data_IF_457255085155
#
_entry.id   IF_457255085155
#
_cell.length_a   1.000
_cell.length_b   1.000
_cell.length_c   1.000
_cell.angle_alpha   90.00
_cell.angle_beta   90.00
_cell.angle_gamma   90.00
#
_symmetry.space_group_name_H-M   'P 1'
#
loop_
_entity.id
_entity.type
_entity.pdbx_description
1 polymer ?
#
# COMPACT_ATOMS: atom_id res chain seq x y z
N UNK A 1 60.02 24.83 -63.13
CA UNK A 1 59.87 25.63 -62.09
C UNK A 1 58.43 25.76 -61.53
N UNK A 2 58.05 25.70 -59.96
CA UNK A 2 58.38 25.22 -59.12
C UNK A 2 56.99 24.53 -57.90
N UNK A 3 56.55 22.90 -57.53
CA UNK A 3 55.92 22.95 -56.44
C UNK A 3 56.02 23.67 -55.45
N UNK A 4 55.09 24.29 -54.73
CA UNK A 4 54.50 24.59 -53.58
C UNK A 4 53.82 23.50 -52.34
N UNK A 5 54.21 23.21 -51.21
CA UNK A 5 53.69 22.12 -50.66
C UNK A 5 52.75 22.37 -49.56
N UNK A 6 51.09 22.08 -49.89
CA UNK A 6 50.60 21.43 -48.56
C UNK A 6 51.30 20.83 -47.41
N UNK A 7 51.77 21.98 -46.61
CA UNK A 7 51.68 21.28 -45.05
C UNK A 7 51.26 22.29 -43.75
N UNK A 8 50.71 23.06 -44.44
CA UNK A 8 50.23 24.25 -43.01
C UNK A 8 49.35 24.28 -42.05
N UNK A 9 48.36 23.57 -42.94
CA UNK A 9 46.67 23.53 -42.62
C UNK A 9 46.05 22.94 -41.43
N UNK A 10 46.99 21.59 -41.49
CA UNK A 10 46.35 20.86 -40.80
C UNK A 10 47.38 21.03 -38.92
N UNK A 11 48.09 21.87 -38.52
CA UNK A 11 48.51 22.08 -37.22
C UNK A 11 47.72 23.51 -36.25
N UNK A 12 46.93 24.29 -37.26
CA UNK A 12 45.80 25.21 -35.90
C UNK A 12 44.75 24.56 -35.78
N UNK A 13 44.23 23.61 -36.29
CA UNK A 13 42.68 22.67 -36.01
C UNK A 13 42.95 21.71 -34.92
N UNK A 14 44.43 21.47 -34.54
CA UNK A 14 44.71 20.29 -33.16
C UNK A 14 44.34 21.33 -32.15
N UNK A 15 44.89 22.08 -31.86
CA UNK A 15 44.75 23.13 -31.03
C UNK A 15 43.51 23.70 -30.27
N UNK A 16 42.93 23.93 -31.09
CA UNK A 16 41.25 24.19 -30.86
C UNK A 16 40.40 22.89 -30.46
N UNK A 17 40.71 21.83 -30.61
CA UNK A 17 40.25 20.82 -30.32
C UNK A 17 40.27 20.23 -29.31
N UNK A 18 41.61 20.26 -28.51
CA UNK A 18 42.62 19.81 -27.18
C UNK A 18 41.53 21.00 -26.31
N UNK A 19 41.55 22.47 -26.67
CA UNK A 19 41.26 23.19 -25.59
C UNK A 19 39.86 22.97 -24.98
N UNK A 20 38.97 22.85 -26.20
CA UNK A 20 37.36 22.78 -25.95
C UNK A 20 37.02 21.50 -25.20
N UNK A 21 37.74 20.07 -25.50
CA UNK A 21 37.98 18.89 -24.27
C UNK A 21 38.05 19.39 -22.95
N UNK A 22 39.03 20.03 -22.61
CA UNK A 22 39.50 20.28 -21.86
C UNK A 22 38.66 21.16 -20.94
N UNK A 23 37.70 22.56 -21.45
CA UNK A 23 36.62 22.97 -21.04
C UNK A 23 34.92 22.13 -20.23
N UNK A 24 35.00 21.27 -21.32
CA UNK A 24 33.59 20.38 -21.22
C UNK A 24 34.16 19.88 -20.19
N UNK A 25 35.04 18.92 -19.82
CA UNK A 25 35.48 17.80 -19.05
C UNK A 25 35.43 19.04 -17.58
N UNK A 26 35.56 20.19 -17.00
CA UNK A 26 35.59 21.21 -15.98
C UNK A 26 34.21 21.29 -16.20
N UNK A 27 33.39 21.59 -16.87
CA UNK A 27 31.64 21.75 -17.03
C UNK A 27 30.73 20.78 -16.21
N UNK A 28 31.31 19.34 -16.85
CA UNK A 28 30.58 18.18 -16.34
C UNK A 28 31.10 17.89 -14.62
N UNK A 29 32.26 18.31 -14.21
CA UNK A 29 33.30 18.11 -13.11
C UNK A 29 32.28 18.94 -12.03
N UNK A 30 31.92 19.81 -12.41
CA UNK A 30 31.01 21.10 -11.61
C UNK A 30 29.83 20.58 -11.50
N UNK A 31 29.34 19.94 -12.66
CA UNK A 31 28.01 19.42 -12.66
C UNK A 31 27.45 18.30 -11.71
N UNK A 32 28.92 17.66 -11.73
CA UNK A 32 28.50 16.28 -10.85
C UNK A 32 29.09 16.53 -9.80
N UNK A 33 29.63 17.56 -8.87
CA UNK A 33 30.05 17.96 -7.42
C UNK A 33 28.76 18.53 -7.17
N UNK A 34 28.29 19.26 -7.82
CA UNK A 34 26.76 20.26 -7.59
C UNK A 34 25.46 19.42 -7.28
N UNK A 35 25.62 18.46 -8.09
CA UNK A 35 24.61 17.14 -8.49
C UNK A 35 24.90 16.55 -6.76
N UNK A 36 25.92 16.00 -6.46
CA UNK A 36 26.29 15.13 -5.55
C UNK A 36 26.03 16.05 -3.89
N UNK A 37 26.28 17.47 -4.25
CA UNK A 37 26.31 18.22 -3.11
C UNK A 37 24.77 18.25 -2.62
N UNK A 38 23.56 18.36 -3.87
CA UNK A 38 22.43 18.27 -3.64
C UNK A 38 21.96 17.10 -3.28
N UNK A 39 22.53 15.94 -3.61
CA UNK A 39 21.98 14.96 -3.10
C UNK A 39 21.85 14.19 -1.67
N UNK A 40 23.47 14.87 -1.08
CA UNK A 40 24.26 14.44 0.14
C UNK A 40 23.08 15.53 1.10
N UNK A 41 22.89 16.70 0.48
CA UNK A 41 22.14 17.44 1.38
C UNK A 41 20.49 16.49 1.67
N UNK A 42 20.01 16.35 0.38
CA UNK A 42 18.66 15.58 0.63
C UNK A 42 18.04 14.84 1.46
N UNK A 43 19.38 14.01 1.14
CA UNK A 43 19.85 12.42 2.08
C UNK A 43 20.07 12.48 3.98
N UNK A 44 21.12 14.13 3.97
CA UNK A 44 21.55 14.29 5.11
C UNK A 44 20.70 14.82 6.07
N UNK A 45 19.93 16.08 5.41
CA UNK A 45 18.72 16.49 6.40
C UNK A 45 17.83 15.87 7.24
N UNK A 46 16.92 15.13 6.01
CA UNK A 46 16.36 13.91 7.02
C UNK A 46 16.70 13.00 7.60
N UNK A 47 17.73 12.71 8.09
CA UNK A 47 18.31 11.49 8.52
C UNK A 47 18.84 12.88 10.47
N UNK A 48 19.34 13.71 9.70
CA UNK A 48 19.27 14.73 10.67
C UNK A 48 17.90 15.08 11.60
N UNK A 49 17.23 15.15 10.96
CA UNK A 49 15.67 15.71 11.51
C UNK A 49 14.82 14.31 12.18
N UNK A 50 15.18 13.20 11.45
CA UNK A 50 15.11 11.92 12.15
C UNK A 50 15.76 11.61 13.80
N UNK A 51 17.31 11.72 14.06
CA UNK A 51 17.88 12.04 15.03
C UNK A 51 17.79 12.79 15.91
N UNK A 52 17.41 14.00 15.44
CA UNK A 52 16.99 15.09 16.96
C UNK A 52 15.45 14.74 17.19
N UNK A 53 14.49 14.04 16.66
CA UNK A 53 13.39 13.67 17.03
C UNK A 53 13.39 12.44 17.92
N UNK A 54 14.49 12.11 17.79
CA UNK A 54 14.93 10.66 18.76
C UNK A 54 15.42 11.09 20.05
N UNK A 55 16.25 12.46 20.14
CA UNK A 55 16.90 12.70 21.10
C UNK A 55 15.63 13.37 22.18
N UNK A 56 14.74 14.11 21.24
CA UNK A 56 13.51 14.73 22.02
C UNK A 56 12.62 13.86 22.77
N UNK A 57 13.00 12.40 22.29
CA UNK A 57 11.84 11.44 22.35
C UNK A 57 12.47 11.19 23.94
N UNK A 58 13.40 10.50 24.14
CA UNK A 58 14.72 10.40 25.02
C UNK A 58 14.76 11.19 26.22
N UNK A 59 14.42 12.25 25.76
CA UNK A 59 15.19 13.67 26.63
C UNK A 59 13.43 13.39 27.73
N UNK A 60 12.43 13.56 27.01
CA UNK A 60 11.02 12.84 28.25
C UNK A 60 11.04 12.31 29.02
N UNK A 61 11.00 11.17 27.88
CA UNK A 61 10.89 9.34 28.91
C UNK A 61 12.52 9.78 30.26
N UNK A 62 13.21 10.59 30.13
CA UNK A 62 14.16 10.79 31.30
C UNK A 62 13.47 12.03 32.09
N UNK A 63 12.50 12.65 31.85
CA UNK A 63 12.11 13.15 32.78
C UNK A 63 10.75 12.96 33.83
N UNK A 64 9.96 11.72 33.59
CA UNK A 64 9.25 11.56 33.74
C UNK A 64 8.96 10.14 34.20
N UNK A 65 10.11 9.95 35.15
CA UNK A 65 10.42 8.79 36.53
C UNK A 65 9.85 9.57 37.58
N UNK A 66 8.82 9.44 38.03
CA UNK A 66 8.79 9.70 39.86
C UNK A 66 9.16 9.09 40.83
N UNK A 67 10.23 9.61 41.50
CA UNK A 67 10.75 9.46 43.00
C UNK A 67 9.93 9.03 44.03
N UNK A 68 10.16 8.62 45.10
CA UNK A 68 9.58 7.84 45.95
C UNK A 68 8.69 8.54 46.77
N UNK A 69 7.49 7.56 47.63
CA UNK A 69 6.97 7.12 48.73
C UNK A 69 6.76 8.49 49.51
N UNK A 70 5.76 8.75 50.22
CA UNK A 70 5.73 9.29 51.52
C UNK A 70 4.66 8.90 52.02
N UNK A 71 4.96 8.38 52.87
CA UNK A 71 3.21 7.61 54.04
C UNK A 71 2.33 8.31 54.75
N UNK A 72 1.27 7.95 54.44
CA UNK A 72 0.54 8.09 55.93
C UNK A 72 -1.19 7.56 56.08
N UNK A 73 -1.63 6.92 57.56
CA UNK A 73 -2.29 5.84 57.32
C UNK A 73 -3.80 5.91 56.78
N UNK A 74 -4.50 4.81 57.03
CA UNK A 74 -6.07 4.34 57.64
C UNK A 74 -6.87 4.94 57.07
N UNK A 75 -7.93 4.15 56.19
CA UNK A 75 -9.08 4.05 56.14
C UNK A 75 -9.36 2.65 55.74
N UNK A 76 -10.20 1.98 56.20
CA UNK A 76 -10.76 0.49 55.86
C UNK A 76 -11.54 0.68 54.39
N UNK A 77 -10.42 -0.34 53.32
CA UNK A 77 -11.53 -0.98 52.20
C UNK A 77 -10.56 -2.75 51.51
N UNK A 78 -11.40 -3.42 51.29
CA UNK A 78 -11.41 -4.84 50.94
C UNK A 78 -9.90 -5.00 50.30
N UNK A 79 -8.91 -6.30 50.36
CA UNK A 79 -7.71 -6.29 49.36
C UNK A 79 -8.10 -6.73 48.14
N UNK A 80 -7.67 -6.31 47.20
CA UNK A 80 -7.62 -6.77 45.74
C UNK A 80 -6.54 -8.31 45.86
N UNK A 81 -6.72 -8.97 45.44
CA UNK A 81 -5.97 -10.28 44.78
C UNK A 81 -4.79 -9.79 43.82
N UNK A 82 -3.88 -9.90 43.95
CA UNK A 82 -3.12 -9.47 42.57
C UNK A 82 -3.62 -10.38 41.67
N UNK A 83 -4.23 -10.07 40.62
CA UNK A 83 -5.08 -10.58 39.53
C UNK A 83 -3.88 -9.88 38.67
N UNK A 84 -2.62 -11.11 38.34
CA UNK A 84 -2.02 -10.92 37.72
C UNK A 84 -2.58 -11.12 36.30
N UNK A 85 -2.84 -10.14 35.75
CA UNK A 85 -3.55 -9.73 34.15
C UNK A 85 -2.32 -10.51 33.44
N UNK A 86 -2.61 -11.92 32.78
CA UNK A 86 -2.40 -12.84 31.91
C UNK A 86 -2.88 -11.89 30.83
N UNK A 87 -2.43 -11.43 29.73
CA UNK A 87 -3.05 -11.53 28.28
C UNK A 87 -3.28 -12.07 28.02
N UNK A 88 -4.37 -12.59 27.63
CA UNK A 88 -4.82 -13.90 27.04
C UNK A 88 -4.35 -14.03 25.87
N UNK A 89 -3.79 -15.27 25.49
CA UNK A 89 -3.06 -15.78 24.68
C UNK A 89 -4.07 -16.44 23.37
N UNK A 90 -4.22 -15.01 22.57
CA UNK A 90 -5.08 -15.74 21.41
C UNK A 90 -4.69 -16.80 21.21
N UNK A 91 -5.17 -18.15 21.53
CA UNK A 91 -4.96 -19.51 21.30
C UNK A 91 -6.18 -19.69 20.63
N UNK A 92 -7.03 -18.57 19.57
CA UNK A 92 -8.10 -18.83 18.57
C UNK A 92 -7.28 -18.92 17.80
N UNK A 93 -7.52 -19.72 16.59
CA UNK A 93 -7.32 -19.72 15.27
C UNK A 93 -7.26 -18.64 14.92
N UNK A 94 -6.24 -17.57 13.72
CA UNK A 94 -6.11 -17.21 13.15
C UNK A 94 -7.22 -17.13 12.41
N UNK A 95 -8.28 -16.16 12.19
CA UNK A 95 -10.25 -16.30 11.39
C UNK A 95 -9.27 -15.90 9.59
N UNK A 96 -10.19 -16.22 8.96
CA UNK A 96 -10.36 -16.11 7.32
C UNK A 96 -11.10 -14.72 7.09
N UNK A 97 -10.21 -13.76 6.36
CA UNK A 97 -10.34 -12.41 5.92
C UNK A 97 -11.03 -12.61 4.28
N UNK A 98 -12.05 -12.17 3.82
CA UNK A 98 -12.73 -12.13 2.42
C UNK A 98 -11.51 -11.75 1.72
N UNK A 99 -11.83 -12.53 0.66
CA UNK A 99 -10.65 -11.61 -0.87
C UNK A 99 -11.55 -11.82 -2.19
N UNK A 100 -11.38 -11.11 -2.95
CA UNK A 100 -11.67 -10.60 -4.10
C UNK A 100 -10.30 -10.29 -5.44
N UNK A 101 -10.54 -11.48 -6.34
CA UNK A 101 -9.50 -11.22 -7.49
C UNK A 101 -10.50 -10.55 -8.43
N UNK A 102 -9.21 -10.73 -9.47
CA UNK A 102 -9.77 -10.17 -10.92
C UNK A 102 -10.75 -10.96 -11.72
N UNK A 103 -11.93 -10.37 -11.67
CA UNK A 103 -12.82 -11.47 -13.12
C UNK A 103 -12.00 -11.41 -14.35
N UNK A 104 -11.76 -12.37 -14.85
CA UNK A 104 -10.99 -12.36 -16.14
C UNK A 104 -11.47 -10.83 -17.24
N UNK A 105 -10.85 -10.01 -17.39
CA UNK A 105 -11.33 -8.89 -18.50
C UNK A 105 -11.74 -9.87 -19.60
N UNK A 106 -13.31 -9.85 -19.72
CA UNK A 106 -14.21 -9.86 -20.51
C UNK A 106 -13.49 -9.22 -21.98
N UNK A 107 -13.12 -9.49 -23.15
CA UNK A 107 -12.98 -8.80 -23.90
C UNK A 107 -13.50 -7.69 -24.59
N UNK A 108 -14.45 -7.19 -24.04
CA UNK A 108 -15.74 -5.99 -24.01
C UNK A 108 -15.48 -5.28 -22.68
N UNK A 109 -14.40 -5.32 -21.79
CA UNK A 109 -14.43 -4.39 -20.85
C UNK A 109 -13.28 -3.20 -21.40
N UNK A 110 -13.29 -1.83 -21.49
CA UNK A 110 -12.37 -1.34 -21.46
C UNK A 110 -11.30 -1.49 -20.84
N UNK A 111 -9.65 -1.31 -21.01
CA UNK A 111 -8.75 -1.57 -20.58
C UNK A 111 -8.65 -0.79 -19.24
N UNK A 112 -9.19 0.68 -18.84
CA UNK A 112 -9.37 1.11 -18.00
C UNK A 112 -10.18 0.71 -16.66
N UNK A 113 -11.44 -0.18 -17.26
CA UNK A 113 -12.30 -1.00 -16.22
C UNK A 113 -11.70 -2.04 -15.64
N UNK A 114 -11.59 -2.08 -14.34
CA UNK A 114 -11.45 -3.23 -13.32
C UNK A 114 -12.70 -3.65 -13.02
N UNK A 115 -12.76 -4.96 -12.91
CA UNK A 115 -14.14 -5.79 -12.03
C UNK A 115 -13.50 -6.35 -11.35
N UNK A 116 -13.28 -6.62 -9.93
CA UNK A 116 -13.02 -7.91 -8.78
C UNK A 116 -14.31 -8.35 -8.23
N UNK A 117 -13.94 -9.69 -7.60
CA UNK A 117 -15.02 -10.37 -7.22
C UNK A 117 -14.61 -11.43 -6.41
N UNK A 118 -15.87 -12.59 -6.01
CA UNK A 118 -14.97 -13.73 -5.28
C UNK A 118 -14.99 -14.85 -6.48
N UNK A 119 -15.92 -14.62 -7.89
CA UNK A 119 -15.49 -15.60 -9.07
C UNK A 119 -13.99 -14.97 -9.64
N UNK A 120 -13.50 -14.39 -9.20
CA UNK A 120 -11.95 -13.89 -9.95
C UNK A 120 -10.90 -15.41 -9.97
N UNK A 121 -9.80 -15.10 -10.93
CA UNK A 121 -9.03 -15.37 -10.69
C UNK A 121 -7.53 -15.24 -9.80
N UNK A 122 -7.01 -16.13 -8.97
CA UNK A 122 -6.97 -17.61 -8.92
C UNK A 122 -8.49 -17.78 -8.06
N UNK A 123 -9.34 -18.51 -8.48
CA UNK A 123 -10.54 -19.25 -7.77
C UNK A 123 -10.15 -19.98 -6.53
N UNK A 124 -8.73 -20.65 -6.14
CA UNK A 124 -8.39 -21.31 -4.78
C UNK A 124 -8.21 -20.42 -3.76
N UNK A 125 -8.81 -21.11 -2.34
CA UNK A 125 -8.84 -20.02 -1.24
C UNK A 125 -8.46 -21.67 -0.37
N UNK A 126 -7.95 -20.87 0.63
CA UNK A 126 -7.20 -21.74 1.77
C UNK A 126 -8.44 -22.37 2.26
N UNK A 127 -10.06 -22.16 2.69
CA UNK A 127 -10.94 -22.98 2.63
C UNK A 127 -11.66 -23.45 1.20
N UNK A 128 -11.89 -24.73 1.01
CA UNK A 128 -12.44 -25.16 -0.28
C UNK A 128 -14.15 -24.93 0.04
N UNK A 129 -14.79 -24.45 -0.93
CA UNK A 129 -16.15 -23.93 -0.33
C UNK A 129 -16.92 -24.95 -0.98
N UNK A 130 -18.19 -25.17 -0.19
CA UNK A 130 -19.08 -26.31 -0.46
C UNK A 130 -19.74 -25.72 -1.84
N UNK A 131 -20.70 -26.71 -2.68
CA UNK A 131 -21.61 -25.93 -3.93
C UNK A 131 -20.90 -25.15 -4.78
N UNK A 132 -19.68 -25.18 -5.42
CA UNK A 132 -19.38 -24.08 -6.46
C UNK A 132 -19.31 -22.63 -6.42
N UNK A 133 -19.95 -22.21 -4.87
CA UNK A 133 -19.49 -20.64 -4.49
C UNK A 133 -17.52 -20.07 -4.25
N UNK A 134 -17.79 -19.07 -4.68
CA UNK A 134 -16.33 -18.53 -5.41
C UNK A 134 -15.96 -17.75 -4.23
N UNK A 135 -16.06 -17.58 -2.82
CA UNK A 135 -15.75 -16.71 -1.80
C UNK A 135 -16.73 -17.54 -0.48
N UNK A 136 -16.12 -17.34 0.69
CA UNK A 136 -17.29 -17.25 1.80
C UNK A 136 -17.26 -16.07 2.55
N UNK A 137 -18.83 -15.53 1.92
CA UNK A 137 -19.09 -14.04 2.38
C UNK A 137 -19.56 -13.95 4.29
N UNK A 138 -19.69 -15.08 4.93
CA UNK A 138 -19.84 -15.24 6.13
C UNK A 138 -18.27 -15.26 6.97
N UNK A 139 -17.45 -15.96 6.72
CA UNK A 139 -16.41 -16.54 7.29
C UNK A 139 -15.01 -16.17 7.17
N UNK A 140 -15.25 -15.38 5.64
CA UNK A 140 -13.73 -15.70 4.83
C UNK A 140 -12.81 -16.56 4.53
N UNK A 141 -12.65 -16.51 3.32
CA UNK A 141 -12.16 -17.81 2.38
C UNK A 141 -10.89 -17.91 2.49
N UNK A 142 -9.58 -16.83 2.96
CA UNK A 142 -8.23 -16.71 2.70
C UNK A 142 -7.59 -16.36 4.50
N UNK A 143 -7.09 -17.50 4.64
CA UNK A 143 -6.27 -17.27 5.76
C UNK A 143 -5.54 -15.75 6.13
N UNK A 144 -6.03 -15.16 7.30
CA UNK A 144 -5.41 -13.71 7.76
C UNK A 144 -3.82 -14.14 8.16
N UNK A 145 -3.22 -15.64 8.11
CA UNK A 145 -1.57 -15.47 7.86
C UNK A 145 -1.18 -14.94 6.28
N UNK A 146 -1.80 -15.02 5.55
CA UNK A 146 -1.56 -14.89 3.97
C UNK A 146 -1.22 -13.63 3.62
N UNK A 147 0.05 -13.26 2.81
CA UNK A 147 0.58 -11.65 2.88
C UNK A 147 -0.62 -11.41 0.94
N UNK A 148 -1.57 -10.54 1.43
CA UNK A 148 -2.10 -10.17 -0.20
C UNK A 148 -2.50 -8.47 0.11
N UNK A 149 -2.82 -7.83 -1.18
CA UNK A 149 -2.82 -6.69 -1.20
C UNK A 149 -3.92 -5.61 -0.44
N UNK A 150 -4.21 -4.89 -0.41
CA UNK A 150 -5.85 -4.37 0.33
C UNK A 150 -6.50 -4.03 -0.97
N UNK A 151 -7.50 -4.57 -1.50
CA UNK A 151 -8.14 -3.47 -2.61
C UNK A 151 -8.89 -2.14 -2.04
N UNK A 152 -8.23 -1.09 -2.71
CA UNK A 152 -8.70 0.05 -2.04
C UNK A 152 -9.61 0.98 -3.22
N UNK A 153 -10.65 2.13 -2.84
CA UNK A 153 -11.41 2.56 -3.68
C UNK A 153 -11.46 4.13 -3.45
N UNK A 154 -10.97 4.80 -4.02
CA UNK A 154 -11.20 6.19 -4.33
C UNK A 154 -12.55 6.50 -4.74
N UNK A 155 -14.03 6.44 -3.72
CA UNK A 155 -14.76 7.12 -4.36
C UNK A 155 -15.27 8.04 -5.69
N UNK A 156 -16.01 8.10 -6.28
CA UNK A 156 -16.24 9.07 -7.53
C UNK A 156 -17.64 8.71 -7.98
N UNK A 157 -17.84 9.80 -9.27
CA UNK A 157 -18.99 9.76 -9.59
C UNK A 157 -19.08 9.74 -11.14
N UNK A 158 -17.39 8.94 -11.44
CA UNK A 158 -17.38 8.39 -13.23
C UNK A 158 -19.05 7.98 -13.85
N UNK A 159 -19.43 8.41 -15.27
CA UNK A 159 -19.93 7.22 -15.85
C UNK A 159 -19.34 5.91 -16.16
N UNK A 160 -20.23 5.45 -15.84
CA UNK A 160 -20.33 3.67 -16.45
C UNK A 160 -20.12 3.88 -17.63
N UNK A 161 -19.00 3.15 -18.32
CA UNK A 161 -18.76 3.21 -19.78
C UNK A 161 -19.87 2.83 -20.53
N UNK A 162 -20.13 3.46 -21.61
CA UNK A 162 -20.84 3.27 -22.49
C UNK A 162 -20.84 1.77 -23.80
N UNK A 163 -21.52 0.91 -24.42
CA UNK A 163 -21.62 -0.22 -24.75
C UNK A 163 -21.01 -1.21 -24.87
N UNK A 164 -21.33 -1.68 -23.59
CA UNK A 164 -21.70 -2.69 -22.55
C UNK A 164 -23.04 -3.80 -22.96
N UNK A 165 -23.30 -4.70 -22.57
CA UNK A 165 -24.46 -5.99 -22.12
C UNK A 165 -25.02 -5.37 -20.66
N UNK A 166 -26.17 -5.72 -20.82
CA UNK A 166 -26.78 -5.81 -19.62
C UNK A 166 -25.57 -6.89 -18.28
N UNK A 167 -25.58 -6.17 -17.09
CA UNK A 167 -24.62 -7.05 -16.16
C UNK A 167 -23.03 -7.08 -16.73
N UNK A 168 -22.50 -5.90 -17.77
CA UNK A 168 -21.03 -5.94 -17.93
C UNK A 168 -20.61 -5.27 -16.88
N UNK A 169 -20.98 -4.45 -16.19
CA UNK A 169 -20.63 -2.95 -15.40
C UNK A 169 -21.22 -3.70 -14.12
N UNK A 170 -21.71 -4.42 -13.63
CA UNK A 170 -22.10 -5.28 -12.08
C UNK A 170 -21.27 -4.87 -11.40
N UNK A 171 -21.54 -3.90 -10.28
CA UNK A 171 -20.77 -3.53 -9.07
C UNK A 171 -19.82 -1.98 -9.67
N UNK A 172 -20.52 -1.62 -10.61
CA UNK A 172 -19.90 -0.24 -11.00
C UNK A 172 -20.33 1.09 -9.66
N UNK A 173 -18.91 1.00 -9.22
CA UNK A 173 -18.79 2.26 -8.71
C UNK A 173 -18.43 3.61 -8.40
N UNK A 174 -18.04 4.22 -9.83
CA UNK A 174 -17.79 5.67 -10.33
C UNK A 174 -16.47 5.87 -9.87
N UNK A 175 -16.17 4.74 -9.14
CA UNK A 175 -14.71 5.52 -8.23
C UNK A 175 -13.64 4.64 -9.27
N UNK A 176 -12.36 5.01 -8.25
CA UNK A 176 -11.19 4.13 -8.95
C UNK A 176 -10.68 3.27 -7.76
N UNK A 177 -10.27 1.86 -8.22
CA UNK A 177 -9.80 1.05 -7.67
C UNK A 177 -7.99 0.92 -7.90
N UNK A 178 -7.24 0.89 -7.01
CA UNK A 178 -5.94 0.53 -6.40
C UNK A 178 -5.65 -0.66 -5.57
N UNK A 179 -4.72 -1.22 -5.64
CA UNK A 179 -3.90 -2.16 -4.74
C UNK A 179 -2.72 -1.33 -3.80
N UNK A 180 -2.62 -2.01 -2.59
CA UNK A 180 -1.66 -1.75 -2.00
C UNK A 180 -1.08 -2.17 -1.91
N UNK A 181 0.53 -2.14 -1.37
CA UNK A 181 2.09 -3.37 -1.06
C UNK A 181 1.15 -4.55 -0.68
N UNK A 182 1.47 -5.55 -0.56
CA UNK A 182 0.91 -6.83 0.53
C UNK A 182 1.35 -6.65 1.75
N UNK A 183 0.14 -7.02 2.12
CA UNK A 183 0.18 -7.04 3.84
C UNK A 183 -0.45 -8.48 4.85
N UNK A 184 0.35 -8.71 5.42
CA UNK A 184 -0.64 -9.99 6.20
C UNK A 184 -1.96 -9.60 6.64
N UNK A 185 -3.03 -10.38 6.47
CA UNK A 185 -4.34 -10.33 6.82
C UNK A 185 -4.36 -9.74 7.98
N UNK A 186 -3.73 -10.72 9.40
CA UNK A 186 -3.96 -10.69 10.36
C UNK A 186 -3.31 -8.93 11.45
N UNK A 187 -2.41 -8.57 10.61
CA UNK A 187 -2.16 -6.94 10.99
C UNK A 187 -3.51 -6.06 10.70
N UNK A 188 -4.41 -6.39 9.72
CA UNK A 188 -5.83 -5.25 9.51
C UNK A 188 -6.81 -5.48 11.09
N UNK A 189 -6.36 -4.89 11.87
CA UNK A 189 -7.36 -5.29 13.09
C UNK A 189 -8.45 -4.62 13.13
N UNK A 190 -8.56 -3.78 11.91
CA UNK A 190 -9.71 -2.46 12.18
C UNK A 190 -10.19 -2.42 10.81
N UNK A 191 -11.51 -1.91 9.90
CA UNK A 191 -11.42 -1.50 8.94
C UNK A 191 -10.81 -0.05 8.73
N UNK A 192 -10.90 0.71 10.26
CA UNK A 192 -9.73 2.37 10.08
C UNK A 192 -8.52 1.97 9.66
N UNK A 193 -8.04 0.64 10.27
CA UNK A 193 -6.25 0.51 10.19
C UNK A 193 -6.28 -0.04 8.97
N UNK A 194 -7.19 -0.72 8.33
CA UNK A 194 -7.01 -1.18 6.77
C UNK A 194 -7.41 0.09 5.94
N UNK A 195 -8.05 1.28 5.94
CA UNK A 195 -8.53 2.26 5.10
C UNK A 195 -7.11 3.00 5.37
N UNK A 196 -6.32 3.20 7.15
CA UNK A 196 -5.32 3.60 7.12
C UNK A 196 -3.98 3.74 6.45
N UNK A 197 -4.10 2.39 5.76
CA UNK A 197 -2.93 1.98 4.62
C UNK A 197 -3.53 2.19 3.24
N UNK A 198 -4.44 2.26 2.75
CA UNK A 198 -4.86 2.64 1.74
C UNK A 198 -4.73 4.30 1.48
N UNK A 199 -4.81 4.79 2.37
CA UNK A 199 -4.56 6.49 2.44
C UNK A 199 -3.22 6.45 2.24
N UNK A 200 -2.44 5.95 3.20
CA UNK A 200 -1.50 6.48 3.59
C UNK A 200 -0.28 6.00 2.02
N UNK A 201 -0.62 4.91 1.15
CA UNK A 201 0.05 4.38 0.22
C UNK A 201 -0.51 5.37 -0.89
N UNK A 202 -1.80 5.54 -1.40
CA UNK A 202 -2.46 6.01 -2.09
C UNK A 202 -3.01 7.66 -2.44
N UNK A 203 -2.67 7.68 -0.84
CA UNK A 203 -3.66 9.68 -0.70
C UNK A 203 -4.49 9.79 0.34
N UNK A 204 -4.92 10.88 0.47
CA UNK A 204 -6.31 11.32 0.49
C UNK A 204 -7.45 10.95 -0.32
N UNK A 205 -8.79 10.67 0.96
CA UNK A 205 -9.91 9.83 0.06
C UNK A 205 -9.65 8.73 -0.17
N UNK A 206 -8.72 7.65 -0.24
CA UNK A 206 -8.79 6.18 -0.49
C UNK A 206 -8.68 5.88 0.66
N UNK A 207 -9.54 4.72 0.45
CA UNK A 207 -10.17 3.00 1.93
C UNK A 207 -10.13 2.26 1.50
N UNK A 208 -10.05 1.13 2.16
CA UNK A 208 -10.51 -0.09 1.93
C UNK A 208 -12.07 -0.36 1.34
N UNK A 209 -11.34 -1.29 0.33
CA UNK A 209 -13.36 -1.47 -0.56
C UNK A 209 -14.15 -2.16 0.42
N UNK A 210 -15.37 -1.79 0.71
CA UNK A 210 -16.27 -2.70 0.86
C UNK A 210 -17.07 -3.64 -0.64
N UNK A 211 -17.34 -4.92 -0.17
CA UNK A 211 -18.39 -5.60 -1.20
C UNK A 211 -19.58 -4.49 -0.83
N UNK A 212 -20.34 -3.77 -0.46
CA UNK A 212 -21.27 -2.91 -0.75
C UNK A 212 -21.02 -1.98 -1.32
N UNK A 213 -19.68 -1.68 -1.81
CA UNK A 213 -19.44 -0.83 -2.87
C UNK A 213 -20.27 -1.22 -4.12
N UNK A 214 -19.86 -2.40 -4.30
CA UNK A 214 -20.33 -3.02 -5.15
C UNK A 214 -22.22 -3.10 -5.38
N UNK A 215 -22.81 -2.40 -4.77
CA UNK A 215 -23.82 -1.94 -4.83
C UNK A 215 -24.60 -3.30 -5.02
N UNK A 216 -24.74 -4.59 -4.03
CA UNK A 216 -24.84 -5.98 -3.90
C UNK A 216 -24.83 -6.61 -4.99
N UNK A 217 -24.09 -6.11 -6.16
CA UNK A 217 -23.70 -7.00 -7.34
C UNK A 217 -23.05 -8.30 -7.15
N UNK A 218 -22.06 -8.66 -5.74
CA UNK A 218 -21.21 -9.85 -5.90
C UNK A 218 -19.75 -9.34 -6.27
N UNK A 219 -19.59 -8.66 -7.12
CA UNK A 219 -18.32 -7.99 -7.43
C UNK A 219 -18.41 -5.97 -7.39
N UNK A 220 -16.99 -5.66 -7.48
CA UNK A 220 -16.75 -4.35 -7.40
C UNK A 220 -16.19 -3.89 -8.50
N UNK A 221 -16.83 -3.03 -9.27
CA UNK A 221 -16.34 -2.85 -10.86
C UNK A 221 -15.95 -0.81 -10.40
N UNK A 222 -14.75 -0.40 -11.37
CA UNK A 222 -14.45 0.63 -11.15
C UNK A 222 -13.35 1.43 -12.22
N UNK A 223 -12.67 2.60 -12.40
CA UNK A 223 -11.42 2.87 -12.64
C UNK A 223 -10.26 2.08 -12.42
N UNK A 224 -9.23 1.43 -13.30
CA UNK A 224 -7.59 1.16 -12.80
C UNK A 224 -7.04 2.94 -12.70
N UNK A 225 -6.28 2.52 -11.78
CA UNK A 225 -5.28 4.18 -11.60
C UNK A 225 -4.16 3.29 -12.45
N UNK A 226 -3.75 4.98 -12.68
CA UNK A 226 -2.42 4.70 -13.51
C UNK A 226 -0.76 4.41 -13.01
N UNK A 227 -0.86 4.47 -11.43
CA UNK A 227 0.53 4.50 -11.14
C UNK A 227 0.01 2.97 -10.45
N UNK A 228 -0.47 2.37 -10.21
CA UNK A 228 -0.55 1.03 -9.62
C UNK A 228 -1.14 -0.07 -10.50
N UNK A 229 -0.91 -1.33 -10.45
CA UNK A 229 -1.73 -2.16 -11.30
C UNK A 229 -1.91 -3.27 -10.46
N UNK A 230 -3.67 -3.62 -10.71
CA UNK A 230 -4.15 -4.80 -10.15
C UNK A 230 -3.76 -6.12 -11.15
N UNK A 231 -3.11 -6.63 -10.36
CA UNK A 231 -2.18 -7.75 -11.03
C UNK A 231 -3.17 -9.27 -11.28
N UNK A 232 -3.06 -9.34 -12.57
CA UNK A 232 -4.20 -11.07 -12.60
C UNK A 232 -3.26 -11.68 -11.72
N UNK A 233 -4.09 -12.78 -11.34
CA UNK A 233 -3.85 -13.72 -10.71
C UNK A 233 -3.48 -13.74 -9.25
N UNK A 234 -3.83 -12.47 -8.81
CA UNK A 234 -3.86 -11.87 -7.47
C UNK A 234 -4.90 -11.79 -6.62
N UNK A 235 -4.89 -12.26 -5.40
CA UNK A 235 -6.47 -11.95 -4.36
C UNK A 235 -6.08 -10.56 -3.73
N UNK A 236 -6.84 -10.30 -3.43
CA UNK A 236 -6.96 -8.53 -2.44
C UNK A 236 -8.18 -8.71 -1.29
N UNK A 237 -7.56 -8.34 -0.02
CA UNK A 237 -8.43 -8.25 1.48
C UNK A 237 -9.48 -7.02 0.70
N UNK A 238 -10.20 -7.12 1.10
CA UNK A 238 -11.75 -6.67 1.07
C UNK A 238 -12.44 -6.64 1.90
N UNK A 239 -13.20 -5.74 2.43
CA UNK A 239 -13.89 -5.54 3.80
C UNK A 239 -15.48 -6.04 3.72
N UNK A 240 -16.31 -6.43 4.56
CA UNK A 240 -17.51 -6.47 4.52
C UNK A 240 -18.17 -6.28 5.71
N UNK A 241 -19.25 -4.98 6.20
CA UNK A 241 -19.55 -4.68 7.35
C UNK A 241 -20.69 -5.41 8.11
N UNK A 242 -21.33 -6.44 7.54
CA UNK A 242 -22.39 -7.30 7.86
C UNK A 242 -22.31 -8.30 8.15
N UNK A 243 -21.31 -8.88 7.67
CA UNK A 243 -20.69 -10.60 8.01
C UNK A 243 -19.35 -10.17 8.88
N UNK A 244 -18.83 -11.39 9.83
CA UNK A 244 -17.72 -11.55 10.39
C UNK A 244 -16.91 -12.54 9.82
N UNK A 245 -16.64 -11.67 8.27
CA UNK A 245 -15.82 -12.50 7.08
C UNK A 245 -14.34 -11.17 6.92
N UNK A 246 -13.91 -10.69 8.13
CA UNK A 246 -12.79 -9.14 8.19
C UNK A 246 -11.66 -10.51 8.74
N UNK A 247 -10.53 -10.23 8.60
CA UNK A 247 -9.39 -10.45 9.36
C UNK A 247 -9.59 -10.11 11.29
N UNK A 248 -10.04 -9.34 11.00
CA UNK A 248 -10.67 -8.33 12.94
C UNK A 248 -11.90 -9.01 13.27
N UNK A 249 -12.79 -10.04 12.53
CA UNK A 249 -13.94 -9.84 13.39
C UNK A 249 -13.97 -11.39 13.03
N UNK A 250 -13.96 -12.24 11.95
CA UNK A 250 -13.79 -13.88 11.98
C UNK A 250 -12.78 -14.46 12.69
N UNK A 251 -14.04 -15.15 13.74
CA UNK A 251 -13.70 -15.92 14.26
C UNK A 251 -12.83 -17.66 13.62
N UNK A 252 -11.73 -18.09 14.01
CA UNK A 252 -10.65 -18.92 13.46
C UNK A 252 -12.15 -20.03 14.07
N UNK A 253 -12.53 -20.76 13.01
CA UNK A 253 -13.07 -21.98 12.97
C UNK A 253 -12.21 -23.04 12.13
#
# INVERSE_FOLDING_TARGET
MPKRPRTEVAAGRRGRAARRDRQRGELLMVRTVAVVAVLLLLLGIPLWMKHERDKRTEGQARKESPAPVAKSPAAKAMAPAAAQASAPAVTGGMGHGLTFALLADDAKLPAEVARLGCAGEPRATDRPLKDDHPCNHQQGDTSCRVVLPVLCIQPGTAAKPVGGADGTYAGWTGGQLAPTQPVMGAILTSSALASARCEKELGSGWRMADVKDGLDSGSIAGLRTTNTTLGQGTRYWVQTQDQPANCWNSSGS
#
